data_IF_007244143201
#
_entry.id   IF_007244143201
#
_cell.length_a   1.000
_cell.length_b   1.000
_cell.length_c   1.000
_cell.angle_alpha   90.00
_cell.angle_beta   90.00
_cell.angle_gamma   90.00
#
_symmetry.space_group_name_H-M   'P 1'
#
loop_
_entity.id
_entity.type
_entity.pdbx_description
1 polymer ?
#
# COMPACT_ATOMS: atom_id res chain seq x y z
N UNK A 1 17.38 -6.34 -2.65
CA UNK A 1 16.29 -6.31 -3.07
C UNK A 1 15.56 -6.20 -3.84
N UNK A 2 14.21 -6.82 -3.23
CA UNK A 2 13.17 -7.96 -4.17
C UNK A 2 11.65 -7.15 -3.38
N UNK A 3 11.15 -6.22 -4.50
CA UNK A 3 9.88 -5.70 -4.02
C UNK A 3 9.25 -7.00 -4.86
N UNK A 4 7.97 -7.61 -3.98
CA UNK A 4 7.83 -8.59 -3.96
C UNK A 4 5.78 -8.51 -3.78
N UNK A 5 4.92 -8.95 -4.58
CA UNK A 5 3.75 -8.38 -4.38
C UNK A 5 3.26 -9.36 -3.25
N UNK A 6 2.39 -8.41 -2.58
CA UNK A 6 1.62 -8.89 -1.05
C UNK A 6 -0.05 -8.16 -1.63
N UNK A 7 -0.43 -8.83 -1.01
CA UNK A 7 -1.94 -8.97 -0.53
C UNK A 7 -2.23 -8.18 0.89
N UNK A 8 -2.63 -7.39 1.31
CA UNK A 8 -2.40 -6.82 2.80
C UNK A 8 -3.99 -6.58 3.41
N UNK A 9 -5.22 -6.49 2.83
CA UNK A 9 -6.68 -6.62 3.20
C UNK A 9 -7.29 -7.93 2.19
N UNK A 10 -7.39 -8.72 3.53
CA UNK A 10 -8.31 -10.18 3.08
C UNK A 10 -9.56 -10.58 4.10
N UNK A 11 -10.38 -11.03 3.87
CA UNK A 11 -11.41 -11.17 4.56
C UNK A 11 -11.88 -13.15 4.42
N UNK A 12 -11.40 -13.94 6.07
CA UNK A 12 -12.09 -15.08 5.73
C UNK A 12 -13.82 -15.42 5.96
N UNK A 13 -14.04 -16.68 6.18
CA UNK A 13 -15.13 -16.68 6.47
C UNK A 13 -15.46 -16.79 8.34
N UNK A 14 -14.00 -16.32 8.28
CA UNK A 14 -14.48 -15.89 10.03
C UNK A 14 -14.54 -14.84 10.58
N UNK A 15 -14.44 -13.82 9.35
CA UNK A 15 -14.98 -12.24 9.16
C UNK A 15 -16.28 -12.38 8.17
N UNK A 16 -16.07 -11.71 7.01
CA UNK A 16 -17.36 -11.05 5.99
C UNK A 16 -16.89 -11.78 4.78
N UNK A 17 -15.53 -12.73 4.34
CA UNK A 17 -15.49 -13.41 3.29
C UNK A 17 -16.01 -14.67 3.31
N UNK A 18 -16.07 -15.40 2.14
CA UNK A 18 -16.85 -16.57 1.71
C UNK A 18 -15.63 -17.77 1.64
N UNK A 19 -14.28 -17.55 1.53
CA UNK A 19 -13.17 -18.50 1.94
C UNK A 19 -12.98 -18.95 3.50
N UNK A 20 -12.33 -19.69 3.31
CA UNK A 20 -11.09 -20.25 4.21
C UNK A 20 -10.28 -19.92 4.05
N UNK A 21 -9.37 -19.69 5.59
CA UNK A 21 -7.93 -19.26 5.65
C UNK A 21 -7.27 -19.73 4.64
N UNK A 22 -7.23 -21.26 4.31
CA UNK A 22 -6.67 -22.11 3.94
C UNK A 22 -6.89 -22.07 2.46
N UNK A 23 -8.32 -21.63 1.68
CA UNK A 23 -8.55 -21.51 0.58
C UNK A 23 -7.79 -20.06 0.00
N UNK A 24 -7.34 -18.91 0.84
CA UNK A 24 -7.25 -17.65 0.55
C UNK A 24 -5.84 -17.97 0.70
N UNK A 25 -5.18 -18.63 1.67
CA UNK A 25 -3.49 -19.13 1.28
C UNK A 25 -3.41 -19.86 -0.19
N UNK A 26 -3.92 -20.67 -0.26
CA UNK A 26 -4.26 -21.81 -2.14
C UNK A 26 -3.89 -20.24 -3.08
N UNK A 27 -5.31 -19.90 -3.11
CA UNK A 27 -5.59 -18.33 -4.20
C UNK A 27 -4.89 -17.35 -4.14
N UNK A 28 -4.22 -17.32 -2.91
CA UNK A 28 -2.55 -16.13 -2.99
C UNK A 28 -1.51 -16.82 -3.85
N UNK A 29 -1.48 -18.09 -3.53
CA UNK A 29 -0.38 -18.97 -4.06
C UNK A 29 -0.34 -18.93 -5.72
N UNK A 30 -1.82 -19.36 -5.56
CA UNK A 30 -1.98 -19.48 -7.20
C UNK A 30 -1.76 -18.04 -8.11
N UNK A 31 -2.28 -17.16 -7.50
CA UNK A 31 -1.87 -15.91 -7.98
C UNK A 31 -0.17 -15.34 -8.06
N UNK A 32 0.30 -15.47 -7.38
CA UNK A 32 1.96 -15.41 -7.15
C UNK A 32 2.07 -14.44 -6.19
N UNK A 33 0.88 -14.18 -5.55
CA UNK A 33 1.20 -13.71 -4.37
C UNK A 33 2.64 -14.00 -3.07
N UNK A 34 3.64 -12.92 -3.08
CA UNK A 34 4.39 -13.64 -2.01
C UNK A 34 4.33 -13.49 -0.87
N UNK A 35 3.17 -12.83 -0.35
CA UNK A 35 2.92 -12.59 1.28
C UNK A 35 0.97 -12.64 1.01
N UNK A 36 0.42 -12.66 2.09
CA UNK A 36 -0.90 -12.14 2.23
C UNK A 36 -0.93 -11.96 3.58
N UNK A 37 -1.71 -10.84 3.66
CA UNK A 37 -2.03 -10.68 5.26
C UNK A 37 -3.97 -11.15 5.89
N UNK A 38 -3.91 -11.99 6.36
CA UNK A 38 -5.63 -12.47 6.95
C UNK A 38 -5.98 -11.32 8.05
N UNK A 39 -7.49 -10.71 7.17
CA UNK A 39 -7.31 -9.05 8.47
C UNK A 39 -9.07 -9.15 8.39
N UNK A 40 -9.48 -10.44 9.28
CA UNK A 40 -11.03 -10.38 9.38
C UNK A 40 -11.22 -9.38 10.33
N UNK A 41 -12.83 -9.00 9.91
CA UNK A 41 -13.24 -7.55 10.80
C UNK A 41 -13.44 -7.94 12.43
N UNK A 42 -12.73 -7.46 12.98
CA UNK A 42 -12.73 -7.45 14.52
C UNK A 42 -12.65 -8.96 15.13
N UNK A 43 -12.21 -9.44 14.64
CA UNK A 43 -11.76 -10.94 14.41
C UNK A 43 -10.68 -11.18 14.61
N UNK A 44 -9.78 -12.41 14.95
CA UNK A 44 -8.73 -12.92 15.09
C UNK A 44 -8.73 -14.60 15.22
N UNK A 45 -9.98 -15.14 14.49
CA UNK A 45 -10.56 -16.65 15.03
C UNK A 45 -9.84 -17.28 13.80
N UNK A 46 -9.44 -16.42 12.63
CA UNK A 46 -8.77 -17.63 11.87
C UNK A 46 -6.72 -17.83 11.61
N UNK A 47 -6.35 -17.00 12.88
CA UNK A 47 -4.95 -17.53 12.85
C UNK A 47 -4.44 -18.81 13.43
N UNK A 48 -5.31 -19.65 13.99
CA UNK A 48 -5.27 -20.94 13.95
C UNK A 48 -4.88 -22.15 12.47
N UNK A 49 -5.63 -21.15 11.71
CA UNK A 49 -6.09 -22.01 10.25
C UNK A 49 -4.63 -21.35 9.65
N UNK A 50 -3.58 -20.59 9.71
CA UNK A 50 -2.69 -20.18 9.23
C UNK A 50 -1.25 -21.22 8.62
N UNK A 51 -1.15 -20.89 7.46
CA UNK A 51 -0.10 -22.69 7.03
C UNK A 51 1.03 -21.46 6.05
N UNK A 52 2.49 -21.20 6.46
CA UNK A 52 3.16 -20.23 5.95
C UNK A 52 4.32 -21.24 4.92
N UNK A 53 3.72 -22.28 4.74
CA UNK A 53 4.49 -23.58 3.99
C UNK A 53 3.07 -23.20 2.55
N UNK A 54 2.04 -22.87 2.55
CA UNK A 54 1.54 -22.73 1.22
C UNK A 54 1.93 -21.55 0.73
N UNK A 55 1.58 -20.14 1.47
CA UNK A 55 1.85 -18.81 1.34
C UNK A 55 2.00 -18.27 2.91
N UNK A 56 3.43 -17.98 2.41
CA UNK A 56 3.69 -16.70 3.99
C UNK A 56 2.64 -15.50 4.82
N UNK A 57 2.40 -15.67 5.33
CA UNK A 57 1.11 -14.87 6.15
C UNK A 57 1.83 -13.85 6.87
N UNK A 58 0.71 -12.97 7.35
CA UNK A 58 0.49 -11.48 8.12
C UNK A 58 -0.80 -11.91 8.87
N UNK A 59 -0.58 -11.75 10.23
CA UNK A 59 -1.66 -12.05 11.26
C UNK A 59 -1.85 -10.23 11.26
N UNK A 60 -3.43 -10.15 11.30
CA UNK A 60 -4.03 -8.87 10.85
C UNK A 60 -5.17 -8.57 11.21
N UNK A 61 -5.92 -7.55 11.85
CA UNK A 61 -7.22 -6.88 12.11
C UNK A 61 -7.82 -6.02 11.45
N UNK A 62 -9.02 -6.26 10.54
CA UNK A 62 -9.84 -5.12 10.09
C UNK A 62 -10.60 -4.33 11.66
N UNK A 63 -9.79 -3.50 12.12
CA UNK A 63 -10.78 -2.67 13.06
C UNK A 63 -11.58 -2.03 12.27
N UNK A 64 -12.97 -2.22 12.58
CA UNK A 64 -13.86 -1.64 11.59
C UNK A 64 -14.96 -0.84 12.63
N UNK A 65 -15.13 -0.10 12.57
CA UNK A 65 -15.71 0.77 13.39
C UNK A 65 -17.07 1.73 12.54
N UNK A 66 -17.89 2.68 13.09
CA UNK A 66 -19.13 3.51 12.59
C UNK A 66 -18.25 4.40 11.92
N UNK A 67 -17.18 5.10 12.36
CA UNK A 67 -16.49 6.02 11.73
C UNK A 67 -14.83 6.19 11.02
N UNK A 68 -15.00 4.27 10.61
CA UNK A 68 -14.05 3.96 9.32
C UNK A 68 -12.98 3.24 10.21
N UNK A 69 -12.21 2.50 9.36
CA UNK A 69 -11.73 1.40 9.67
C UNK A 69 -10.24 1.61 9.57
N UNK A 70 -9.10 0.68 10.68
CA UNK A 70 -8.51 0.60 10.45
C UNK A 70 -7.40 -1.29 10.70
N UNK A 71 -6.52 -1.05 9.34
CA UNK A 71 -5.47 -2.18 9.56
C UNK A 71 -4.60 -2.45 10.17
N UNK A 72 -4.66 -2.98 11.73
CA UNK A 72 -3.27 -3.51 12.06
C UNK A 72 -2.93 -4.65 12.10
N UNK A 73 -1.76 -4.96 11.30
CA UNK A 73 -0.84 -6.29 11.19
C UNK A 73 0.03 -6.19 12.03
N UNK A 74 0.05 -7.67 12.26
CA UNK A 74 1.69 -7.92 12.99
C UNK A 74 1.05 -8.35 14.59
N UNK A 75 -0.50 -8.38 15.04
CA UNK A 75 -1.12 -8.99 15.94
C UNK A 75 -1.12 -10.10 16.46
N UNK A 76 -1.09 -10.57 17.81
CA UNK A 76 -1.29 -12.09 18.10
C UNK A 76 -2.53 -12.21 18.38
N UNK A 77 -3.33 -11.10 18.77
CA UNK A 77 -4.83 -11.37 19.63
C UNK A 77 -5.63 -9.90 18.87
N UNK A 78 -7.08 -10.40 18.78
CA UNK A 78 -7.54 -8.93 18.73
C UNK A 78 -7.70 -8.21 19.90
N UNK A 79 -7.60 -6.76 19.59
CA UNK A 79 -8.03 -5.70 20.61
C UNK A 79 -9.31 -5.12 20.22
N UNK A 80 -10.24 -5.06 21.22
CA UNK A 80 -11.70 -4.40 21.39
C UNK A 80 -11.07 -3.00 20.55
N UNK A 81 -12.04 -2.84 19.20
CA UNK A 81 -11.99 -1.66 18.73
C UNK A 81 -13.92 -1.58 18.74
N UNK A 82 -14.94 -2.21 19.07
CA UNK A 82 -16.22 -2.01 18.76
C UNK A 82 -16.55 -0.53 18.99
N UNK A 83 -16.00 -0.22 20.71
CA UNK A 83 -16.43 0.54 21.12
C UNK A 83 -15.35 2.22 20.39
N UNK A 84 -14.69 2.26 19.47
CA UNK A 84 -13.68 3.23 19.26
C UNK A 84 -14.65 4.18 18.82
N UNK A 85 -14.19 5.55 18.84
CA UNK A 85 -15.09 7.10 18.90
C UNK A 85 -14.31 7.81 18.70
N UNK A 86 -14.79 9.16 17.83
CA UNK A 86 -13.57 10.35 17.71
C UNK A 86 -12.63 11.08 18.51
N UNK A 87 -13.12 10.76 20.17
CA UNK A 87 -12.72 11.20 20.81
C UNK A 87 -11.50 10.23 21.20
N UNK A 88 -11.71 8.98 21.12
CA UNK A 88 -10.72 7.54 22.09
C UNK A 88 -9.80 6.75 20.70
N UNK A 89 -9.62 7.45 19.54
CA UNK A 89 -9.26 6.70 18.41
C UNK A 89 -7.67 6.72 18.48
N UNK A 90 -6.94 8.17 19.27
CA UNK A 90 -5.65 8.50 18.77
C UNK A 90 -5.28 6.94 20.31
N UNK A 91 -6.17 7.09 21.32
CA UNK A 91 -5.31 5.73 22.66
C UNK A 91 -5.81 4.12 22.08
N UNK A 92 -7.17 4.37 21.10
CA UNK A 92 -6.31 2.77 19.92
C UNK A 92 -5.64 2.13 19.44
N UNK A 93 -5.17 3.27 18.41
CA UNK A 93 -3.66 3.32 17.77
C UNK A 93 -2.89 3.06 19.11
N UNK A 94 -2.67 3.72 19.72
CA UNK A 94 -1.79 3.62 21.11
C UNK A 94 -1.39 2.20 21.70
N UNK A 95 -2.55 1.90 21.80
CA UNK A 95 -3.26 0.74 22.09
C UNK A 95 -2.68 -0.56 20.93
N UNK A 96 -2.95 -0.51 19.64
CA UNK A 96 -2.56 -1.26 18.76
C UNK A 96 -1.10 -1.84 18.16
N UNK A 97 -0.77 -0.30 18.65
CA UNK A 97 0.81 -0.40 18.15
C UNK A 97 1.88 -0.53 19.11
N UNK A 98 1.21 -0.25 20.62
CA UNK A 98 1.76 -1.15 22.26
C UNK A 98 1.62 -2.95 21.84
N UNK A 99 1.08 -3.52 20.97
CA UNK A 99 0.69 -4.79 20.72
C UNK A 99 1.92 -5.28 19.62
N UNK A 100 2.28 -3.90 18.99
CA UNK A 100 3.69 -4.65 17.81
C UNK A 100 3.17 -4.39 16.39
N UNK A 101 1.55 -3.73 16.53
CA UNK A 101 1.26 -3.43 15.16
C UNK A 101 1.39 -2.38 14.24
N UNK A 102 1.69 -2.55 12.69
CA UNK A 102 1.81 -1.74 11.96
C UNK A 102 0.29 -1.43 11.68
N UNK A 103 -0.05 -0.11 11.61
CA UNK A 103 -1.62 0.38 11.64
C UNK A 103 -1.76 1.02 10.77
N UNK A 104 -2.62 1.00 9.83
CA UNK A 104 -3.19 1.73 8.42
C UNK A 104 -4.51 2.01 8.49
N UNK A 105 -4.73 3.19 7.56
CA UNK A 105 -6.44 3.20 7.19
C UNK A 105 -6.17 2.62 5.97
N UNK A 106 -7.59 1.88 6.15
CA UNK A 106 -8.31 1.35 5.06
C UNK A 106 -9.31 2.12 4.84
N UNK A 107 -9.34 1.77 3.16
CA UNK A 107 -10.28 2.48 2.34
C UNK A 107 -10.82 4.22 2.81
N UNK A 108 -10.06 4.94 3.20
CA UNK A 108 -10.85 5.83 3.95
C UNK A 108 -12.00 6.87 3.47
N UNK A 109 -12.51 6.71 1.60
CA UNK A 109 -13.62 6.60 1.40
C UNK A 109 -14.82 5.79 0.88
N UNK A 110 -14.62 4.63 1.27
CA UNK A 110 -15.63 3.72 0.75
C UNK A 110 -17.04 4.12 1.47
N UNK A 111 -18.00 4.04 0.30
CA UNK A 111 -19.60 4.39 0.65
C UNK A 111 -19.53 3.91 2.69
N UNK A 112 -19.65 3.09 2.61
CA UNK A 112 -20.09 2.43 4.04
C UNK A 112 -18.88 1.94 5.06
N UNK A 113 -17.97 3.14 4.93
CA UNK A 113 -16.87 2.44 6.03
C UNK A 113 -15.97 3.97 5.92
N UNK A 114 -16.67 5.41 5.65
CA UNK A 114 -15.70 6.64 5.01
C UNK A 114 -14.92 7.11 6.49
N UNK A 115 -13.78 7.36 6.25
CA UNK A 115 -12.99 7.83 7.06
C UNK A 115 -13.46 9.25 7.52
N UNK A 116 -13.83 9.00 9.10
CA UNK A 116 -14.30 10.63 9.83
C UNK A 116 -13.48 10.77 10.98
N UNK A 117 -12.54 10.21 10.70
CA UNK A 117 -11.25 10.64 12.45
C UNK A 117 -10.83 11.61 12.11
N UNK A 118 -10.82 12.78 13.57
CA UNK A 118 -9.85 13.67 13.37
C UNK A 118 -8.56 12.99 14.13
N UNK A 119 -7.73 12.62 13.69
CA UNK A 119 -6.46 12.25 14.52
C UNK A 119 -5.48 13.26 15.22
N UNK A 120 -5.31 13.82 16.73
CA UNK A 120 -4.46 14.49 17.18
C UNK A 120 -2.69 14.08 17.01
N UNK A 121 -2.65 13.15 16.67
CA UNK A 121 -0.99 12.76 15.68
C UNK A 121 -1.25 11.38 14.76
N UNK A 122 -1.24 12.24 13.57
CA UNK A 122 -1.24 11.37 12.36
C UNK A 122 0.45 10.43 12.30
N UNK A 123 1.14 10.55 12.81
CA UNK A 123 2.60 9.85 13.05
C UNK A 123 2.32 8.53 13.66
N UNK A 124 1.22 8.34 14.40
CA UNK A 124 0.97 6.99 14.52
C UNK A 124 0.51 5.88 13.25
N UNK A 125 0.36 6.90 12.46
CA UNK A 125 -0.72 5.98 11.18
C UNK A 125 1.09 5.19 10.49
N UNK A 126 1.17 4.33 10.13
CA UNK A 126 2.38 3.89 9.41
C UNK A 126 2.17 3.39 7.99
N UNK A 127 0.35 3.29 7.18
CA UNK A 127 0.41 3.19 5.83
C UNK A 127 -1.15 3.88 5.87
N UNK A 128 -1.78 4.13 4.44
CA UNK A 128 -3.02 4.75 4.12
C UNK A 128 -3.28 3.65 2.45
N UNK A 129 -4.57 3.16 2.96
CA UNK A 129 -4.60 2.29 1.19
C UNK A 129 -5.02 3.93 0.26
N UNK A 130 -4.20 3.81 -0.71
CA UNK A 130 -4.40 4.69 -1.46
C UNK A 130 -5.40 4.67 -2.69
N UNK A 131 -5.88 2.79 -2.69
CA UNK A 131 -6.24 2.42 -3.70
C UNK A 131 -6.82 1.07 -3.05
N UNK A 132 -8.11 0.36 -3.11
CA UNK A 132 -8.89 -0.55 -2.33
C UNK A 132 -10.03 -0.73 -3.40
N UNK A 133 -10.58 -1.95 -3.34
CA UNK A 133 -11.15 -2.67 -4.11
C UNK A 133 -11.09 -3.70 -5.67
N UNK A 134 -11.78 -3.41 -6.20
CA UNK A 134 -11.28 -4.07 -7.50
C UNK A 134 -11.01 -2.55 -8.68
N UNK A 135 -10.06 -2.91 -9.24
CA UNK A 135 -9.54 -1.83 -10.33
C UNK A 135 -10.65 -1.33 -11.62
N UNK A 136 -10.99 -0.51 -10.53
CA UNK A 136 -12.02 0.34 -11.56
C UNK A 136 -11.71 1.37 -11.90
N UNK A 137 -11.28 1.62 -13.13
CA UNK A 137 -10.97 2.67 -13.81
C UNK A 137 -11.44 3.78 -13.79
N UNK A 138 -12.42 4.55 -12.97
CA UNK A 138 -12.81 5.78 -12.57
C UNK A 138 -13.26 5.78 -11.07
N UNK A 139 -12.49 5.15 -10.24
CA UNK A 139 -12.62 5.47 -8.69
C UNK A 139 -12.32 6.12 -8.08
N UNK A 140 -13.47 7.51 -7.88
CA UNK A 140 -13.28 8.88 -7.21
C UNK A 140 -12.75 8.40 -5.86
N UNK A 141 -13.12 7.81 -5.24
CA UNK A 141 -12.63 7.35 -4.00
C UNK A 141 -11.38 6.98 -3.51
N UNK A 142 -10.69 6.49 -4.53
CA UNK A 142 -8.91 6.10 -4.59
C UNK A 142 -8.48 7.47 -4.99
N UNK A 143 -9.12 8.67 -5.62
CA UNK A 143 -8.62 9.74 -5.98
C UNK A 143 -8.67 10.63 -5.09
N UNK A 144 -9.48 10.55 -4.10
CA UNK A 144 -9.93 11.15 -2.80
C UNK A 144 -8.91 10.53 -1.47
N UNK A 145 -8.08 9.53 -1.72
CA UNK A 145 -7.33 8.95 -1.28
C UNK A 145 -6.59 9.22 -1.14
N UNK A 146 -6.01 9.38 -2.56
CA UNK A 146 -4.52 9.48 -2.86
C UNK A 146 -4.18 11.37 -2.47
N UNK A 147 -5.31 12.15 -2.60
CA UNK A 147 -5.36 13.49 -2.40
C UNK A 147 -4.91 13.30 -0.73
N UNK A 148 -5.59 12.84 0.52
CA UNK A 148 -5.79 12.91 1.68
C UNK A 148 -4.06 12.24 1.91
N UNK A 149 -3.70 10.89 1.38
CA UNK A 149 -2.58 10.88 1.80
C UNK A 149 -1.28 11.77 1.33
N UNK A 150 -1.56 12.71 0.09
CA UNK A 150 -0.80 13.63 -0.40
C UNK A 150 -1.06 15.00 0.68
N UNK A 151 -2.09 15.20 1.33
CA UNK A 151 -1.90 16.55 2.09
C UNK A 151 -1.40 15.73 3.62
N UNK A 152 -1.59 14.26 3.80
CA UNK A 152 -0.90 13.89 5.40
C UNK A 152 0.94 13.95 5.08
N UNK A 153 1.49 13.41 4.05
CA UNK A 153 2.88 13.70 3.67
C UNK A 153 2.88 15.43 3.65
N UNK A 154 2.30 16.20 3.28
CA UNK A 154 2.69 17.75 3.15
C UNK A 154 2.93 17.90 4.67
N UNK A 155 1.87 16.99 5.00
CA UNK A 155 2.17 17.95 7.12
C UNK A 155 3.58 17.16 7.23
N UNK A 156 4.09 16.98 6.72
CA UNK A 156 5.32 15.45 7.63
C UNK A 156 5.45 14.44 7.63
N UNK A 157 4.29 13.79 7.75
CA UNK A 157 4.17 12.57 8.22
C UNK A 157 4.57 11.28 6.70
N UNK A 158 5.75 10.69 7.80
CA UNK A 158 6.09 9.07 6.86
C UNK A 158 5.13 8.15 6.71
N UNK A 159 3.99 8.26 5.71
CA UNK A 159 2.99 7.25 5.62
C UNK A 159 3.40 6.73 4.43
N UNK A 160 3.43 5.22 4.40
CA UNK A 160 3.20 4.07 2.96
C UNK A 160 2.18 4.36 2.33
N UNK A 161 1.91 4.06 1.17
CA UNK A 161 0.95 3.89 0.55
C UNK A 161 0.97 2.39 -0.09
N UNK A 162 -0.44 1.81 0.27
CA UNK A 162 -1.08 0.04 -0.32
C UNK A 162 -1.76 0.61 -0.90
N UNK A 163 -2.29 -0.44 -1.62
CA UNK A 163 -3.42 -1.00 -2.46
C UNK A 163 -4.10 -2.44 -1.57
N UNK A 164 -5.40 -2.67 -1.11
CA UNK A 164 -6.21 -3.51 -0.20
C UNK A 164 -7.05 -3.59 -1.27
N UNK A 165 -7.26 -5.53 -1.83
CA UNK A 165 -8.17 -5.82 -2.26
C UNK A 165 -9.23 -5.72 -1.65
N UNK A 166 -9.36 -6.19 -0.43
CA UNK A 166 -10.69 -6.62 0.19
C UNK A 166 -11.19 -7.58 0.08
N UNK A 167 -10.45 -8.31 -0.20
CA UNK A 167 -10.52 -9.90 -0.75
C UNK A 167 -11.88 -10.78 0.06
N UNK A 168 -12.67 -10.75 -0.56
CA UNK A 168 -14.40 -11.87 0.13
C UNK A 168 -14.67 -12.83 -0.52
N UNK A 169 -14.96 -12.59 -1.80
CA UNK A 169 -15.56 -13.82 -2.54
C UNK A 169 -14.36 -13.71 -4.02
N UNK A 170 -14.81 -14.75 -5.03
CA UNK A 170 -14.79 -14.89 -6.32
C UNK A 170 -15.52 -13.22 -6.97
N UNK A 171 -16.42 -12.68 -6.92
CA UNK A 171 -16.30 -11.77 -7.46
C UNK A 171 -15.38 -11.20 -7.81
N UNK A 172 -14.92 -10.84 -6.52
CA UNK A 172 -13.47 -10.25 -6.36
C UNK A 172 -12.53 -10.95 -7.41
N UNK A 173 -12.28 -11.83 -8.06
CA UNK A 173 -11.44 -12.38 -8.49
C UNK A 173 -11.11 -11.99 -9.80
N UNK A 174 -9.54 -11.57 -10.35
CA UNK A 174 -9.38 -11.21 -11.67
C UNK A 174 -8.65 -9.98 -12.16
N UNK A 175 -9.41 -8.94 -11.38
CA UNK A 175 -9.30 -7.19 -11.91
C UNK A 175 -8.18 -6.89 -10.60
N UNK A 176 -7.09 -7.71 -10.15
CA UNK A 176 -6.71 -6.59 -9.15
C UNK A 176 -5.33 -6.27 -9.09
N UNK A 177 -4.98 -5.33 -8.61
CA UNK A 177 -3.31 -4.72 -7.82
C UNK A 177 -3.01 -5.52 -7.12
N UNK A 178 -1.87 -5.12 -6.66
CA UNK A 178 -1.28 -5.25 -5.35
C UNK A 178 -0.79 -4.44 -4.62
N UNK A 179 -0.31 -4.70 -3.37
CA UNK A 179 1.05 -3.40 -2.91
C UNK A 179 2.43 -4.24 -3.14
N UNK A 180 3.23 -4.17 -3.90
CA UNK A 180 4.45 -4.34 -3.49
C UNK A 180 5.62 -3.90 -2.18
N UNK A 181 6.01 -5.07 -1.63
CA UNK A 181 6.55 -4.29 -0.78
C UNK A 181 8.21 -4.51 -0.46
N UNK A 182 9.67 -3.73 -0.60
CA UNK A 182 10.59 -4.05 -0.67
C UNK A 182 11.32 -4.93 0.13
N UNK A 183 11.14 -6.18 0.39
CA UNK A 183 11.73 -7.47 1.66
C UNK A 183 12.72 -7.61 1.61
N UNK A 184 13.36 -7.35 2.65
CA UNK A 184 14.99 -7.58 2.39
C UNK A 184 15.03 -8.99 3.53
N UNK A 185 15.59 -9.77 2.90
CA UNK A 185 15.72 -11.34 3.62
C UNK A 185 15.04 -11.99 3.47
N UNK A 186 14.32 -12.81 4.40
CA UNK A 186 13.47 -13.84 4.66
C UNK A 186 11.87 -13.43 4.18
N UNK A 187 11.49 -13.97 3.35
CA UNK A 187 9.60 -13.48 3.03
C UNK A 187 9.15 -13.73 4.25
N UNK A 188 8.58 -13.34 5.35
CA UNK A 188 7.70 -13.49 6.55
C UNK A 188 7.18 -12.07 6.98
N UNK A 189 6.27 -12.68 8.05
CA UNK A 189 5.73 -11.16 8.70
C UNK A 189 6.80 -10.31 9.29
N UNK A 190 7.74 -10.60 9.75
CA UNK A 190 8.45 -9.92 10.43
C UNK A 190 9.07 -8.51 9.04
N UNK A 191 9.81 -9.12 8.23
CA UNK A 191 10.50 -8.75 7.59
C UNK A 191 9.40 -7.96 6.85
N UNK A 192 8.32 -8.09 6.47
CA UNK A 192 7.34 -7.49 5.33
C UNK A 192 6.52 -6.32 5.96
N UNK A 193 6.37 -6.52 7.70
CA UNK A 193 5.68 -5.66 8.81
C UNK A 193 7.28 -4.35 8.68
N UNK A 194 8.60 -4.69 8.57
CA UNK A 194 9.52 -3.82 8.65
C UNK A 194 9.82 -3.03 7.32
N UNK A 195 9.91 -3.58 6.20
CA UNK A 195 9.51 -3.01 4.60
C UNK A 195 8.37 -2.09 5.13
N UNK A 196 6.66 -2.29 5.63
CA UNK A 196 5.78 -1.23 5.57
C UNK A 196 6.38 -0.17 6.11
N UNK A 197 6.85 -0.47 7.75
CA UNK A 197 7.55 0.61 8.70
C UNK A 197 8.15 1.82 7.83
N UNK A 198 8.56 1.07 6.91
CA UNK A 198 10.06 1.97 6.68
C UNK A 198 9.44 3.11 4.95
N UNK A 199 7.72 2.71 4.49
CA UNK A 199 7.55 3.32 3.66
C UNK A 199 8.70 3.11 2.38
N UNK A 200 8.45 1.33 2.55
CA UNK A 200 9.04 0.76 1.75
C UNK A 200 7.90 -0.52 0.79
N UNK A 201 7.00 0.57 0.05
CA UNK A 201 5.98 0.25 -0.61
C UNK A 201 5.52 0.87 -2.00
N UNK A 202 4.65 0.13 -2.83
CA UNK A 202 4.25 0.51 -4.39
C UNK A 202 2.96 0.14 -4.19
N UNK A 203 1.82 1.29 -4.29
CA UNK A 203 0.84 0.45 -4.64
C UNK A 203 0.60 0.14 -6.57
N UNK A 204 0.49 -0.79 -6.90
CA UNK A 204 0.18 -0.86 -7.88
C UNK A 204 -0.92 -1.70 -8.62
N UNK A 205 -1.29 -1.75 -9.61
CA UNK A 205 -2.69 -2.68 -10.74
C UNK A 205 -1.93 -3.64 -11.09
N UNK A 206 -0.64 -4.24 -11.09
CA UNK A 206 0.29 -5.35 -11.41
C UNK A 206 1.29 -5.25 -11.65
N UNK A 207 1.68 -4.16 -12.32
CA UNK A 207 3.23 -3.43 -13.05
C UNK A 207 3.87 -3.48 -11.93
N UNK A 208 4.92 -4.35 -11.73
CA UNK A 208 6.65 -3.99 -10.67
C UNK A 208 6.92 -2.41 -11.16
N UNK A 209 6.75 -1.48 -10.31
CA UNK A 209 7.02 -0.56 -10.47
C UNK A 209 7.99 0.22 -9.49
N UNK A 210 9.12 0.64 -9.41
CA UNK A 210 9.50 1.52 -8.27
C UNK A 210 10.77 1.89 -8.74
N UNK A 211 11.54 3.49 -7.68
CA UNK A 211 12.32 4.15 -8.23
C UNK A 211 14.10 4.07 -6.84
N UNK A 212 15.16 3.98 -7.27
CA UNK A 212 16.40 4.51 -6.38
C UNK A 212 16.55 5.46 -7.13
N UNK A 213 17.66 6.18 -5.70
CA UNK A 213 18.28 7.86 -6.02
C UNK A 213 19.69 7.86 -5.45
N UNK A 214 20.69 8.10 -6.67
CA UNK A 214 22.01 8.44 -6.62
C UNK A 214 22.24 9.50 -5.92
N UNK A 215 22.69 10.06 -5.40
CA UNK A 215 23.40 11.25 -4.65
C UNK A 215 24.65 10.69 -3.60
N UNK A 216 26.06 11.51 -4.62
CA UNK A 216 27.19 11.78 -4.18
C UNK A 216 27.88 10.01 -4.15
N UNK A 217 27.44 9.68 -4.65
CA UNK A 217 28.17 7.85 -4.94
C UNK A 217 27.06 7.10 -3.88
N UNK A 218 26.29 7.61 -3.00
CA UNK A 218 25.03 6.55 -2.13
C UNK A 218 24.32 6.47 -2.90
N UNK A 219 23.63 5.26 -3.17
CA UNK A 219 22.24 4.85 -2.93
C UNK A 219 21.06 4.57 -2.46
N UNK A 220 19.97 5.43 -2.77
CA UNK A 220 18.94 5.81 -1.48
C UNK A 220 17.28 4.71 -2.62
N UNK A 221 16.78 4.09 -1.60
CA UNK A 221 15.43 4.05 -2.03
C UNK A 221 13.97 3.76 -1.50
N UNK A 222 13.34 3.79 -1.63
CA UNK A 222 11.59 4.54 -1.39
C UNK A 222 11.96 3.85 -0.16
N UNK A 223 11.00 5.07 1.01
CA UNK A 223 11.14 5.18 2.41
C UNK A 223 12.15 6.12 3.01
N UNK A 224 13.25 6.02 2.16
CA UNK A 224 14.83 6.66 3.00
C UNK A 224 14.72 8.05 2.96
N UNK A 225 15.69 8.92 3.57
CA UNK A 225 15.37 10.33 4.08
C UNK A 225 16.91 10.50 3.24
N UNK A 226 17.26 11.48 2.49
CA UNK A 226 18.66 12.38 1.88
C UNK A 226 18.50 13.64 2.19
N UNK A 227 19.95 13.89 1.97
CA UNK A 227 20.16 15.73 1.86
C UNK A 227 19.79 16.24 0.31
N UNK A 228 18.97 17.47 0.45
CA UNK A 228 18.93 18.78 -0.95
C UNK A 228 20.63 18.31 -1.94
N UNK A 229 19.75 18.51 -3.05
CA UNK A 229 20.98 18.59 -3.88
C UNK A 229 20.91 17.87 -5.28
N UNK A 230 21.70 17.86 -6.29
CA UNK A 230 21.61 17.02 -7.12
C UNK A 230 21.80 15.39 -6.92
N UNK A 231 21.03 14.69 -7.68
CA UNK A 231 20.10 13.61 -7.70
C UNK A 231 19.79 12.98 -9.04
N UNK A 232 20.16 11.59 -9.27
CA UNK A 232 19.78 10.94 -10.19
C UNK A 232 18.72 9.77 -9.92
N UNK A 233 17.47 10.26 -10.60
CA UNK A 233 16.53 8.95 -10.32
C UNK A 233 16.61 8.10 -11.42
N UNK A 234 16.91 7.22 -10.85
CA UNK A 234 16.56 5.74 -11.44
C UNK A 234 15.23 4.82 -11.55
N UNK A 235 14.21 4.67 -12.41
CA UNK A 235 12.94 4.02 -12.47
C UNK A 235 13.31 2.42 -13.10
N UNK A 236 12.58 1.67 -12.46
CA UNK A 236 12.63 -0.02 -12.90
C UNK A 236 10.99 -0.17 -12.85
N UNK A 237 10.82 -0.82 -14.10
CA UNK A 237 9.82 -1.25 -14.55
C UNK A 237 9.55 -2.79 -14.62
N UNK A 238 8.71 -3.65 -14.23
CA UNK A 238 8.80 -4.96 -15.03
C UNK A 238 7.24 -4.87 -15.59
N UNK A 239 6.63 -4.55 -16.73
CA UNK A 239 5.22 -4.58 -17.46
C UNK A 239 4.80 -5.79 -17.45
N UNK A 240 5.30 -6.82 -17.51
CA UNK A 240 4.77 -8.08 -17.62
C UNK A 240 4.74 -8.90 -16.21
N UNK A 241 5.38 -8.15 -15.14
CA UNK A 241 4.74 -8.86 -13.76
C UNK A 241 3.59 -8.55 -13.66
N UNK A 242 2.71 -9.85 -13.73
CA UNK A 242 1.40 -10.22 -13.27
C UNK A 242 0.40 -9.38 -14.29
N UNK A 243 0.71 -9.38 -15.43
CA UNK A 243 -0.18 -8.86 -16.82
C UNK A 243 -1.50 -9.66 -17.06
N UNK A 244 -1.60 -10.57 -16.52
CA UNK A 244 -2.52 -11.86 -16.86
C UNK A 244 -3.17 -10.92 -15.61
N UNK A 245 -3.50 -10.25 -14.82
CA UNK A 245 -4.21 -10.15 -13.13
C UNK A 245 -4.68 -8.76 -13.37
N UNK A 246 -4.33 -8.33 -14.56
CA UNK A 246 -4.64 -7.19 -14.94
C UNK A 246 -6.22 -6.36 -15.15
N UNK A 247 -6.78 -7.60 -16.01
CA UNK A 247 -8.04 -7.93 -16.77
C UNK A 247 -8.83 -6.97 -17.74
N UNK A 248 -7.75 -6.35 -18.18
CA UNK A 248 -7.40 -5.14 -19.17
C UNK A 248 -7.42 -5.78 -20.67
N UNK A 249 -8.43 -5.74 -21.20
CA UNK A 249 -7.83 -6.07 -23.17
C UNK A 249 -6.47 -5.66 -23.07
N UNK A 250 -6.36 -4.28 -23.13
CA UNK A 250 -5.37 -3.60 -23.47
C UNK A 250 -4.89 -2.56 -22.98
N UNK A 251 -3.17 -3.00 -22.25
CA UNK A 251 -2.48 -1.60 -21.24
C UNK A 251 -1.43 -1.01 -22.15
N UNK A 252 -1.15 0.11 -22.47
CA UNK A 252 -0.36 1.01 -23.11
C UNK A 252 0.40 1.42 -21.34
N UNK A 253 1.63 1.50 -21.58
CA UNK A 253 2.73 2.17 -20.53
C UNK A 253 3.32 3.53 -20.89
N UNK A 254 2.46 4.86 -21.11
CA UNK A 254 3.30 6.28 -21.14
C UNK A 254 4.58 6.58 -20.55
N UNK A 255 3.60 7.07 -19.46
CA UNK A 255 4.58 8.15 -18.66
C UNK A 255 4.75 7.73 -17.67
N UNK A 256 5.81 8.37 -16.89
CA UNK A 256 6.67 8.40 -15.10
C UNK A 256 6.20 9.85 -15.24
N UNK A 257 5.59 10.49 -13.57
CA UNK A 257 5.38 11.34 -13.43
C UNK A 257 6.18 11.51 -11.80
N UNK A 258 6.92 12.66 -11.72
CA UNK A 258 7.76 12.64 -10.00
C UNK A 258 6.96 13.69 -9.33
N UNK A 259 6.43 13.56 -8.46
CA UNK A 259 5.14 14.14 -7.82
C UNK A 259 6.08 14.61 -6.46
N UNK A 260 5.37 15.84 -5.93
CA UNK A 260 6.28 16.26 -4.43
C UNK A 260 5.31 17.33 -3.86
N UNK A 261 5.52 18.15 -3.26
CA UNK A 261 4.77 18.21 -2.00
C UNK A 261 4.04 19.44 -2.82
N UNK A 262 2.42 18.99 -2.27
CA UNK A 262 1.02 20.12 -2.92
C UNK A 262 0.51 19.03 -4.32
N UNK A 263 1.43 18.11 -4.31
CA UNK A 263 0.90 17.32 -5.51
C UNK A 263 1.62 17.74 -6.69
N UNK A 264 2.65 18.89 -6.70
CA UNK A 264 3.07 19.26 -7.95
C UNK A 264 4.15 18.14 -8.64
N UNK A 265 3.53 17.96 -10.02
CA UNK A 265 4.27 17.34 -10.80
C UNK A 265 5.62 18.07 -10.98
N UNK A 266 7.05 17.76 -10.81
CA UNK A 266 8.14 18.38 -10.99
C UNK A 266 8.83 18.05 -11.95
N UNK A 267 8.33 16.82 -12.49
CA UNK A 267 9.26 15.67 -13.91
C UNK A 267 8.07 14.84 -14.21
N UNK A 268 8.22 14.38 -15.86
CA UNK A 268 7.08 13.90 -16.67
C UNK A 268 7.99 13.60 -17.65
N UNK A 269 8.18 11.95 -17.68
CA UNK A 269 9.16 11.88 -18.86
C UNK A 269 8.69 10.50 -19.39
N UNK A 270 8.97 9.40 -20.79
CA UNK A 270 8.74 8.57 -21.60
C UNK A 270 8.98 7.63 -20.67
N UNK A 271 8.26 6.25 -20.23
CA UNK A 271 8.48 5.26 -19.82
C UNK A 271 9.96 4.57 -20.26
N UNK A 272 10.33 4.84 -21.27
CA UNK A 272 11.70 4.19 -21.73
C UNK A 272 12.87 5.22 -21.23
N UNK A 273 12.77 6.50 -20.91
CA UNK A 273 13.85 6.95 -20.48
C UNK A 273 13.80 7.08 -18.42
N UNK A 274 14.77 5.85 -18.34
CA UNK A 274 15.17 5.34 -16.84
C UNK A 274 16.13 6.15 -15.94
N UNK A 275 16.72 7.32 -16.35
CA UNK A 275 17.30 8.29 -15.23
C UNK A 275 17.28 9.41 -15.55
N UNK A 276 16.84 10.50 -14.47
CA UNK A 276 16.58 11.70 -14.89
C UNK A 276 17.08 11.93 -13.87
N UNK A 277 17.62 13.25 -13.94
CA UNK A 277 18.70 14.23 -13.27
C UNK A 277 17.75 15.33 -12.13
N UNK A 278 17.37 15.65 -11.09
CA UNK A 278 16.58 16.22 -10.28
C UNK A 278 17.70 17.10 -9.28
N UNK A 279 17.19 18.81 -9.34
CA UNK A 279 17.58 19.06 -7.76
C UNK A 279 16.78 19.13 -6.68
N UNK A 280 16.97 17.95 -5.96
CA UNK A 280 16.30 17.96 -4.77
C UNK A 280 16.20 19.08 -3.76
N UNK A 281 14.92 19.66 -3.66
CA UNK A 281 14.61 20.50 -2.53
C UNK A 281 15.15 20.30 -1.13
N UNK A 282 15.27 21.35 0.01
CA UNK A 282 15.12 20.77 1.50
C UNK A 282 13.72 20.43 1.76
N UNK A 283 13.46 19.75 3.28
CA UNK A 283 11.90 19.48 3.97
C UNK A 283 11.10 19.44 2.47
N UNK A 284 11.10 18.26 1.10
CA UNK A 284 10.67 17.55 0.36
C UNK A 284 10.46 16.58 0.47
N UNK A 285 8.96 16.15 -0.10
CA UNK A 285 9.14 14.33 -0.14
C UNK A 285 9.04 14.19 -1.86
N UNK A 286 9.14 12.86 -2.29
CA UNK A 286 9.03 12.63 -3.95
C UNK A 286 8.41 11.62 -3.91
N UNK A 287 7.43 10.97 -4.57
CA UNK A 287 6.85 9.88 -4.94
C UNK A 287 7.10 9.82 -6.57
N UNK A 288 6.87 8.80 -7.15
CA UNK A 288 6.79 8.49 -8.37
C UNK A 288 5.66 7.95 -8.74
N UNK A 289 5.05 8.63 -10.27
CA UNK A 289 3.61 7.40 -10.35
C UNK A 289 3.85 7.23 -12.09
N UNK A 290 3.51 5.78 -12.12
CA UNK A 290 3.56 5.17 -13.72
C UNK A 290 1.85 5.39 -14.36
N UNK A 291 2.10 6.28 -15.19
CA UNK A 291 0.56 6.45 -16.14
C UNK A 291 0.63 5.82 -17.57
N UNK A 292 -0.41 5.56 -17.88
CA UNK A 292 -0.81 4.81 -19.43
C UNK A 292 -2.17 5.03 -19.86
N UNK A 293 -2.13 4.21 -20.76
CA UNK A 293 -3.94 3.90 -21.06
C UNK A 293 -4.36 2.62 -20.61
N UNK A 294 -5.75 2.25 -20.20
CA UNK A 294 -6.19 0.97 -20.30
C UNK A 294 -7.60 1.26 -20.91
N UNK A 295 -7.69 0.36 -22.12
CA UNK A 295 -8.89 0.08 -23.01
C UNK A 295 -8.77 1.87 -23.47
N UNK A 296 -7.73 2.48 -24.25
CA UNK A 296 -7.88 3.70 -24.31
C UNK A 296 -7.86 4.86 -23.94
N UNK A 297 -8.35 5.19 -22.27
CA UNK A 297 -8.59 6.05 -20.93
C UNK A 297 -7.08 6.30 -20.45
N UNK A 298 -6.64 7.40 -20.33
CA UNK A 298 -6.03 7.88 -19.84
C UNK A 298 -5.85 7.16 -17.80
N UNK A 299 -4.91 6.79 -17.50
CA UNK A 299 -5.34 5.80 -16.05
C UNK A 299 -3.70 6.14 -15.61
N UNK A 300 -3.45 5.74 -14.10
CA UNK A 300 -2.73 5.86 -12.56
C UNK A 300 -2.94 4.32 -12.69
N UNK A 301 -1.54 3.62 -13.03
CA UNK A 301 -0.95 2.76 -13.09
C UNK A 301 -0.16 1.97 -12.09
N UNK A 302 0.14 2.91 -11.07
CA UNK A 302 1.35 2.69 -10.05
C UNK A 302 1.63 3.71 -9.43
N UNK A 303 1.88 3.83 -8.04
CA UNK A 303 1.93 4.88 -6.99
C UNK A 303 3.08 4.34 -6.35
N UNK A 304 4.47 4.89 -6.23
CA UNK A 304 5.29 4.64 -5.17
C UNK A 304 4.85 4.94 -3.81
N UNK A 305 5.63 4.76 -2.27
CA UNK A 305 6.10 5.82 -0.99
C UNK A 305 6.80 6.39 -1.71
N UNK A 306 6.86 7.37 -1.25
CA UNK A 306 8.11 8.48 -1.07
C UNK A 306 9.60 8.78 -0.82
N UNK A 307 10.70 9.25 -1.10
CA UNK A 307 11.52 9.61 -1.10
C UNK A 307 11.28 10.70 0.44
N UNK A 308 12.35 11.32 1.20
CA UNK A 308 12.57 12.40 1.75
C UNK A 308 13.80 12.68 1.64
N UNK A 309 13.48 14.18 2.06
CA UNK A 309 14.50 15.08 1.71
C UNK A 309 14.94 15.86 3.45
N UNK A 310 15.92 16.52 3.65
CA UNK A 310 16.01 17.07 5.31
C UNK A 310 17.49 17.71 5.12
#
# INVERSE_FOLDING_TARGET
MSYLPCELHCHSNHGEGNFSVSELLQKSADDHLALIAITDKNTTDGFAELDDSVTPSIKGMECATPYGSLLALGIDSAVDTLNTTPDNIDSVIQELRGNGAVVGISHPFDENGAWKFNLRNHRNIDFIEVWHGAFTFANVENDKALAMWTELLDKGCHIACTYGRDWKNDENSGHFGCTYLDIDGEINQHNALKALRMGKSVASTGVKFFFRVHQKGVTYTIGETLKKGSSVFSFFTDLHSREKNSGAEEVEYQTIKLITNGGVCVMETVVSERHIHINLKNNHWYRAELWGKVDGEKKLLAVTSPIYTA
#
